data_IF_930722487467
#
_entry.id   IF_930722487467
#
_cell.length_a   1.000
_cell.length_b   1.000
_cell.length_c   1.000
_cell.angle_alpha   90.00
_cell.angle_beta   90.00
_cell.angle_gamma   90.00
#
_symmetry.space_group_name_H-M   'P 1'
#
loop_
_entity.id
_entity.type
_entity.pdbx_description
1 polymer ?
#
# COMPACT_ATOMS: atom_id res chain seq x y z
N UNK A 1 -0.22 -9.94 -11.06
CA UNK A 1 -1.32 -10.99 -12.04
C UNK A 1 -0.37 -11.73 -12.60
N UNK A 2 0.82 -11.59 -13.69
CA UNK A 2 1.32 -12.60 -13.84
C UNK A 2 2.02 -13.43 -13.26
N UNK A 3 2.45 -13.19 -12.27
CA UNK A 3 3.13 -14.59 -11.08
C UNK A 3 2.09 -15.06 -11.02
N UNK A 4 0.65 -14.60 -10.87
CA UNK A 4 -0.06 -15.52 -10.39
C UNK A 4 -0.81 -16.64 -11.37
N UNK A 5 -0.74 -15.95 -12.61
CA UNK A 5 -1.10 -16.75 -14.12
C UNK A 5 0.37 -18.16 -14.18
N UNK A 6 1.52 -17.49 -13.70
CA UNK A 6 2.41 -18.62 -13.95
C UNK A 6 2.33 -20.14 -12.49
N UNK A 7 1.10 -19.56 -11.26
CA UNK A 7 1.27 -20.66 -10.74
C UNK A 7 -0.18 -20.99 -10.81
N UNK A 8 -0.85 -20.89 -12.06
CA UNK A 8 -1.82 -21.49 -12.73
C UNK A 8 -2.85 -20.80 -11.79
N UNK A 9 -2.79 -19.77 -11.08
CA UNK A 9 -4.14 -18.91 -10.52
C UNK A 9 -4.75 -18.51 -11.60
N UNK A 10 -6.24 -17.60 -11.13
CA UNK A 10 -7.12 -16.68 -12.14
C UNK A 10 -6.93 -15.00 -11.25
N UNK A 11 -5.93 -14.56 -12.03
CA UNK A 11 -6.10 -12.87 -11.34
C UNK A 11 -7.69 -12.52 -11.65
N UNK A 12 -7.94 -11.55 -10.67
CA UNK A 12 -9.22 -10.63 -11.08
C UNK A 12 -8.41 -9.19 -11.21
N UNK A 13 -8.43 -8.58 -11.75
CA UNK A 13 -7.51 -7.02 -11.55
C UNK A 13 -8.85 -6.16 -11.23
N UNK A 14 -8.44 -5.25 -10.28
CA UNK A 14 -9.24 -4.19 -9.74
C UNK A 14 -8.39 -3.06 -9.51
N UNK A 15 -8.72 -1.82 -10.35
CA UNK A 15 -7.98 -0.38 -10.32
C UNK A 15 -9.21 0.40 -10.75
N UNK A 16 -8.71 1.73 -10.36
CA UNK A 16 -9.74 3.26 -10.56
C UNK A 16 -9.14 3.52 -11.63
N UNK A 17 -7.93 2.84 -12.13
CA UNK A 17 -7.14 3.80 -13.72
C UNK A 17 -7.50 2.68 -14.43
N UNK A 18 -8.42 3.12 -15.52
CA UNK A 18 -9.12 2.11 -16.36
C UNK A 18 -8.15 1.92 -17.79
N UNK A 19 -7.18 2.91 -17.75
CA UNK A 19 -6.14 2.61 -19.07
C UNK A 19 -5.07 1.50 -17.94
N UNK A 20 -4.74 1.74 -17.31
CA UNK A 20 -3.53 0.97 -17.08
C UNK A 20 -4.11 -0.37 -16.79
N UNK A 21 -5.77 -0.61 -16.02
CA UNK A 21 -5.72 -1.70 -15.63
C UNK A 21 -6.33 -2.79 -17.15
N UNK A 22 -6.69 -1.97 -18.26
CA UNK A 22 -6.76 -2.76 -19.25
C UNK A 22 -5.47 -3.06 -20.07
N UNK A 23 -4.45 -2.76 -20.19
CA UNK A 23 -3.15 -2.21 -20.56
C UNK A 23 -2.63 -4.11 -19.55
N UNK A 24 -2.85 -3.96 -18.14
CA UNK A 24 -1.94 -5.06 -17.20
C UNK A 24 -2.95 -6.32 -17.55
N UNK A 25 -4.24 -5.97 -18.18
CA UNK A 25 -5.28 -7.28 -18.53
C UNK A 25 -4.77 -7.86 -19.96
N UNK A 26 -4.52 -6.72 -20.62
CA UNK A 26 -4.04 -7.70 -21.76
C UNK A 26 -3.05 -7.96 -22.03
N UNK A 27 -1.52 -7.99 -21.06
CA UNK A 27 -0.65 -8.32 -20.92
C UNK A 27 -0.95 -9.94 -20.05
N UNK A 28 -1.91 -9.78 -19.50
CA UNK A 28 -2.24 -11.31 -18.92
C UNK A 28 -2.93 -12.49 -19.68
N UNK A 29 -3.56 -11.80 -20.76
CA UNK A 29 -4.53 -12.39 -21.74
C UNK A 29 -5.71 -12.38 -21.87
N UNK A 30 -6.28 -12.67 -22.71
CA UNK A 30 -7.57 -11.91 -23.13
C UNK A 30 -8.83 -12.73 -21.90
N UNK A 31 -8.54 -13.53 -21.27
CA UNK A 31 -9.63 -14.26 -20.49
C UNK A 31 -9.26 -13.63 -18.98
N UNK A 32 -8.66 -12.47 -18.58
CA UNK A 32 -8.34 -11.71 -17.44
C UNK A 32 -8.84 -10.97 -16.90
N UNK A 33 -9.95 -11.65 -16.10
CA UNK A 33 -10.92 -10.67 -15.49
C UNK A 33 -10.66 -8.98 -14.84
N UNK A 34 -11.37 -8.02 -15.17
CA UNK A 34 -10.86 -6.45 -15.11
C UNK A 34 -12.27 -5.62 -14.41
N UNK A 35 -11.91 -5.28 -13.69
CA UNK A 35 -13.31 -4.47 -13.58
C UNK A 35 -12.76 -2.87 -12.64
N UNK A 36 -12.84 -1.89 -13.48
CA UNK A 36 -12.88 -0.10 -12.44
C UNK A 36 -13.86 -0.29 -11.09
N UNK A 37 -13.08 0.03 -10.79
CA UNK A 37 -13.76 0.62 -9.17
C UNK A 37 -12.84 1.34 -8.33
N UNK A 38 -13.27 2.16 -7.87
CA UNK A 38 -12.10 3.21 -6.58
C UNK A 38 -12.78 2.44 -4.93
N UNK A 39 -11.57 2.13 -4.48
CA UNK A 39 -11.51 1.31 -3.01
C UNK A 39 -12.24 1.92 -1.99
N UNK A 40 -12.35 3.06 -2.21
CA UNK A 40 -12.85 3.90 -1.43
C UNK A 40 -14.67 3.78 -1.53
N UNK A 41 -15.41 3.10 -2.38
CA UNK A 41 -16.50 3.14 -2.65
C UNK A 41 -16.53 1.45 -2.33
N UNK A 42 -17.30 0.91 -1.31
CA UNK A 42 -17.56 -0.44 -0.85
C UNK A 42 -18.73 -1.10 -1.64
N UNK A 43 -19.91 0.03 -2.54
CA UNK A 43 -21.14 -0.75 -3.09
C UNK A 43 -19.89 -0.77 -4.42
N UNK A 44 -19.32 -0.47 -5.60
CA UNK A 44 -18.95 -0.56 -6.51
C UNK A 44 -17.52 -1.67 -5.97
N UNK A 45 -16.97 -2.64 -4.77
CA UNK A 45 -16.41 -3.59 -4.76
C UNK A 45 -17.12 -4.63 -4.29
N UNK A 46 -18.35 -4.49 -3.94
CA UNK A 46 -19.53 -5.34 -3.90
C UNK A 46 -20.36 -5.91 -5.06
N UNK A 47 -20.11 -4.40 -6.00
CA UNK A 47 -20.56 -5.16 -7.36
C UNK A 47 -19.82 -5.74 -8.13
N UNK A 48 -18.03 -5.98 -7.93
CA UNK A 48 -16.93 -6.37 -8.47
C UNK A 48 -16.96 -8.00 -8.06
N UNK A 49 -17.36 -7.84 -6.88
CA UNK A 49 -17.34 -9.58 -6.20
C UNK A 49 -18.23 -9.99 -6.57
N UNK A 50 -19.60 -9.66 -7.01
CA UNK A 50 -20.91 -10.56 -7.50
C UNK A 50 -20.28 -10.75 -8.85
N UNK A 51 -20.13 -9.90 -9.37
CA UNK A 51 -19.44 -10.01 -11.09
C UNK A 51 -18.96 -11.40 -11.26
N UNK A 52 -17.60 -11.06 -10.75
CA UNK A 52 -16.23 -12.17 -10.43
C UNK A 52 -17.18 -13.66 -9.80
N UNK A 53 -18.08 -13.94 -8.82
CA UNK A 53 -18.41 -15.14 -8.71
C UNK A 53 -19.24 -15.76 -9.68
N UNK A 54 -20.06 -14.50 -10.37
CA UNK A 54 -20.97 -15.33 -11.46
C UNK A 54 -20.12 -15.44 -12.82
N UNK A 55 -18.56 -15.28 -13.06
CA UNK A 55 -17.87 -15.64 -13.98
C UNK A 55 -17.18 -17.11 -13.36
N UNK A 56 -16.48 -16.67 -12.21
CA UNK A 56 -16.02 -17.87 -12.09
C UNK A 56 -16.60 -18.58 -10.57
N UNK A 57 -17.69 -18.22 -9.97
CA UNK A 57 -18.06 -19.47 -9.15
C UNK A 57 -17.35 -19.04 -7.63
N UNK A 58 -16.40 -18.81 -7.58
CA UNK A 58 -15.63 -18.79 -6.57
C UNK A 58 -14.91 -17.55 -6.33
N UNK A 59 -13.98 -17.25 -5.16
CA UNK A 59 -12.85 -16.11 -4.98
C UNK A 59 -12.74 -16.94 -3.99
N UNK A 60 -10.82 -17.71 -3.93
CA UNK A 60 -9.98 -17.98 -2.74
C UNK A 60 -9.26 -17.03 -2.28
N UNK A 61 -8.72 -15.77 -2.65
CA UNK A 61 -7.81 -15.39 -2.34
C UNK A 61 -8.27 -13.58 -2.60
N UNK A 62 -8.31 -12.92 -1.11
CA UNK A 62 -8.02 -11.46 -1.65
C UNK A 62 -6.95 -10.79 -1.64
N UNK A 63 -6.52 -9.61 -2.05
CA UNK A 63 -4.94 -8.90 -1.87
C UNK A 63 -5.55 -7.37 -1.79
N UNK A 64 -5.95 -7.45 -0.41
CA UNK A 64 -5.57 -5.66 -0.18
C UNK A 64 -4.24 -4.76 -0.52
N UNK A 65 -4.63 -4.31 -1.54
CA UNK A 65 -2.83 -4.04 -2.31
C UNK A 65 -3.20 -2.26 -2.45
N UNK A 66 -4.40 -1.76 -2.80
CA UNK A 66 -4.18 -0.10 -3.00
C UNK A 66 -4.00 0.46 -1.97
N UNK A 67 -3.09 1.41 -2.38
CA UNK A 67 -2.79 2.32 -1.95
C UNK A 67 -2.18 3.87 -1.93
N UNK A 68 -2.02 4.56 -1.85
CA UNK A 68 -1.05 5.92 -1.96
C UNK A 68 -0.40 6.44 -0.45
N UNK A 69 0.75 7.12 -1.05
CA UNK A 69 1.20 8.51 -0.14
C UNK A 69 1.41 9.40 0.22
N UNK A 70 1.02 10.09 1.40
CA UNK A 70 1.07 11.03 1.20
C UNK A 70 2.64 11.65 2.38
N UNK A 71 3.00 13.22 1.91
CA UNK A 71 4.51 13.32 2.39
C UNK A 71 4.55 14.87 2.65
N UNK A 72 5.19 15.03 4.18
CA UNK A 72 5.62 16.48 4.50
C UNK A 72 5.58 16.56 6.49
N UNK A 73 6.34 17.54 6.86
CA UNK A 73 6.02 17.77 7.89
C UNK A 73 4.76 17.91 8.06
N UNK A 74 4.61 17.35 9.86
CA UNK A 74 3.18 17.91 10.04
C UNK A 74 2.68 19.14 10.23
N UNK A 75 3.24 20.13 10.33
CA UNK A 75 3.11 21.52 10.50
C UNK A 75 2.50 22.23 9.28
N UNK A 76 2.97 21.47 7.79
CA UNK A 76 2.75 22.00 7.08
C UNK A 76 2.29 20.89 5.83
N UNK A 77 2.34 19.66 6.09
CA UNK A 77 1.19 18.73 5.01
C UNK A 77 -0.22 19.26 4.57
N UNK A 78 -0.08 18.68 3.48
CA UNK A 78 -2.05 19.58 3.31
C UNK A 78 -2.92 18.04 3.89
N UNK A 79 -3.85 18.98 4.37
CA UNK A 79 -5.42 17.91 5.55
C UNK A 79 -5.61 17.10 4.50
N UNK A 80 -5.67 17.73 3.16
CA UNK A 80 -6.60 16.71 2.52
C UNK A 80 -5.69 15.27 1.61
N UNK A 81 -4.20 15.71 1.37
CA UNK A 81 -3.34 14.71 1.18
C UNK A 81 -3.34 13.57 2.32
N UNK A 82 -3.30 14.21 3.48
CA UNK A 82 -3.37 13.59 4.54
C UNK A 82 -4.48 12.27 4.65
N UNK A 83 -5.67 12.83 4.57
CA UNK A 83 -7.34 12.30 4.70
C UNK A 83 -7.07 11.14 3.58
N UNK A 84 -6.54 11.50 2.40
CA UNK A 84 -6.97 10.60 0.95
C UNK A 84 -5.82 9.55 2.01
N UNK A 85 -4.92 9.94 2.11
CA UNK A 85 -3.72 8.36 2.44
C UNK A 85 -4.66 7.62 3.51
N UNK A 86 -5.52 7.59 4.12
CA UNK A 86 -6.43 7.30 4.95
C UNK A 86 -7.38 6.81 4.11
N UNK A 87 -8.15 7.51 3.74
CA UNK A 87 -9.03 6.70 2.90
C UNK A 87 -8.99 6.07 1.63
N UNK A 88 -7.62 5.83 1.18
CA UNK A 88 -7.82 4.61 0.01
C UNK A 88 -6.85 3.57 0.83
N UNK A 89 -5.79 3.61 2.39
CA UNK A 89 -5.13 3.10 2.67
C UNK A 89 -5.86 2.23 3.55
N UNK A 90 -6.35 2.86 4.89
CA UNK A 90 -7.69 2.21 5.70
C UNK A 90 -8.56 2.01 5.23
N UNK A 91 -9.54 2.71 5.08
CA UNK A 91 -11.00 2.11 4.36
C UNK A 91 -10.90 1.73 3.03
N UNK A 92 -10.24 1.93 2.05
CA UNK A 92 -10.33 0.93 0.91
C UNK A 92 -9.77 -0.70 1.24
N UNK A 93 -8.76 -0.52 2.02
CA UNK A 93 -8.29 -2.05 2.64
C UNK A 93 -9.98 -2.52 3.60
N UNK A 94 -10.21 -1.99 4.31
CA UNK A 94 -11.39 -2.55 4.91
C UNK A 94 -12.56 -2.75 3.59
N UNK A 95 -12.80 -1.99 2.60
CA UNK A 95 -13.97 -2.05 2.20
C UNK A 95 -13.66 -3.38 1.48
N UNK A 96 -12.50 -3.70 0.95
CA UNK A 96 -12.01 -4.69 -0.06
C UNK A 96 -12.14 -5.99 0.56
N UNK A 97 -11.92 -5.94 2.00
CA UNK A 97 -11.74 -6.77 2.70
C UNK A 97 -13.23 -7.16 2.79
N UNK A 98 -14.06 -6.08 2.91
CA UNK A 98 -15.81 -6.10 3.61
C UNK A 98 -16.38 -6.80 2.29
N UNK A 99 -16.38 -6.16 1.70
CA UNK A 99 -16.65 -6.87 0.01
C UNK A 99 -16.49 -8.59 -0.06
N UNK A 100 -15.53 -8.86 -0.18
CA UNK A 100 -15.20 -10.11 -0.90
C UNK A 100 -14.68 -10.99 0.89
N UNK A 101 -14.84 -10.53 1.88
CA UNK A 101 -15.09 -11.99 3.22
C UNK A 101 -16.24 -12.65 3.02
N UNK A 102 -17.45 -12.68 2.52
CA UNK A 102 -18.72 -13.69 2.33
C UNK A 102 -17.91 -14.73 1.59
N UNK A 103 -17.16 -14.54 0.31
CA UNK A 103 -16.62 -15.92 -0.69
C UNK A 103 -15.71 -16.18 -0.02
N UNK A 104 -14.97 -15.44 0.71
CA UNK A 104 -13.46 -16.17 1.40
C UNK A 104 -13.73 -16.80 1.91
N UNK A 105 -14.91 -17.00 3.29
CA UNK A 105 -15.70 -17.01 4.03
C UNK A 105 -16.03 -18.78 3.81
N UNK A 106 -16.40 -18.74 2.34
CA UNK A 106 -17.34 -19.98 1.74
C UNK A 106 -16.40 -21.06 1.43
N UNK A 107 -15.12 -20.45 1.36
CA UNK A 107 -13.92 -21.38 0.41
C UNK A 107 -12.94 -22.00 1.91
N UNK A 108 -13.09 -21.17 2.86
CA UNK A 108 -12.20 -21.10 3.87
C UNK A 108 -10.52 -20.59 3.03
N UNK A 109 -11.05 -19.39 2.32
CA UNK A 109 -9.74 -18.96 1.48
C UNK A 109 -9.11 -17.93 2.13
N UNK A 110 -7.71 -16.96 1.97
CA UNK A 110 -7.11 -16.27 2.38
C UNK A 110 -7.30 -14.96 1.88
N UNK A 111 -6.97 -14.21 2.96
CA UNK A 111 -7.00 -12.49 2.96
C UNK A 111 -5.62 -12.07 2.79
N UNK A 112 -5.11 -11.56 2.17
CA UNK A 112 -3.48 -10.51 2.52
C UNK A 112 -3.76 -9.18 2.17
N UNK A 113 -3.12 -8.42 2.84
CA UNK A 113 -3.79 -7.30 2.93
C UNK A 113 -1.48 -6.59 3.42
N UNK A 114 -1.59 -5.32 1.97
CA UNK A 114 -0.38 -4.74 2.13
C UNK A 114 -0.12 -3.88 2.83
N UNK A 115 0.49 -3.98 4.27
CA UNK A 115 1.28 -2.96 5.04
C UNK A 115 2.40 -2.30 4.51
N UNK A 116 3.20 -2.07 5.54
CA UNK A 116 4.84 -1.33 4.99
C UNK A 116 5.46 -1.77 6.33
N UNK A 117 7.08 -1.53 6.03
CA UNK A 117 7.83 -1.62 6.98
C UNK A 117 7.57 -0.31 7.77
N UNK A 118 6.95 0.68 7.31
CA UNK A 118 6.24 2.03 7.40
C UNK A 118 5.13 1.48 9.11
N UNK A 119 4.63 0.70 9.13
CA UNK A 119 4.07 0.42 10.18
C UNK A 119 4.54 -0.08 11.36
N UNK A 120 5.71 -0.03 11.47
CA UNK A 120 6.27 -0.62 12.84
C UNK A 120 7.70 0.74 12.62
N UNK A 121 8.10 0.95 11.52
CA UNK A 121 9.67 2.38 11.65
C UNK A 121 8.72 3.54 11.01
N UNK A 122 8.35 4.55 12.00
CA UNK A 122 7.63 5.77 11.66
C UNK A 122 9.13 6.45 11.28
N UNK A 123 9.26 6.76 9.63
CA UNK A 123 9.86 7.85 9.26
C UNK A 123 9.32 9.41 8.99
N UNK A 124 10.54 10.27 9.62
CA UNK A 124 9.85 11.68 9.69
C UNK A 124 9.20 12.06 8.62
N UNK A 125 8.20 12.65 7.87
CA UNK A 125 7.61 13.48 6.96
C UNK A 125 6.85 12.66 6.04
N UNK A 126 6.62 11.32 6.86
CA UNK A 126 5.41 10.34 6.70
C UNK A 126 4.52 9.44 7.28
N UNK A 127 3.73 10.69 8.02
CA UNK A 127 2.92 10.42 9.32
C UNK A 127 1.69 9.78 9.06
N UNK A 128 0.97 10.31 8.08
CA UNK A 128 -0.21 9.93 7.44
C UNK A 128 0.14 8.25 6.48
N UNK A 129 1.28 8.33 6.14
CA UNK A 129 1.38 6.87 5.44
C UNK A 129 1.61 5.99 6.42
N UNK A 130 2.68 6.22 7.95
CA UNK A 130 2.64 5.21 8.80
C UNK A 130 2.03 4.71 9.47
N UNK A 131 0.86 6.01 9.75
CA UNK A 131 -0.14 5.80 11.04
C UNK A 131 -1.06 4.68 9.79
N UNK A 132 -1.60 4.75 8.65
CA UNK A 132 -2.42 4.28 8.15
C UNK A 132 -1.72 3.04 7.33
N UNK A 133 -0.32 2.52 7.52
CA UNK A 133 0.21 1.31 7.83
C UNK A 133 0.42 0.45 8.83
N UNK A 134 0.36 1.40 9.72
CA UNK A 134 0.09 0.64 11.45
C UNK A 134 -1.45 0.20 11.55
N UNK A 135 -2.56 1.10 11.12
CA UNK A 135 -4.04 0.86 11.07
C UNK A 135 -3.97 -0.90 10.52
N UNK A 136 -3.71 -0.87 9.10
CA UNK A 136 -4.11 -2.01 8.48
C UNK A 136 -3.37 -3.28 8.81
N UNK A 137 -1.91 -2.60 9.35
CA UNK A 137 -1.37 -4.21 10.25
C UNK A 137 -2.29 -4.39 11.31
N UNK A 138 -2.73 -3.38 12.39
CA UNK A 138 -3.34 -3.81 13.57
C UNK A 138 -4.48 -4.20 12.56
N UNK A 139 -5.65 -4.51 12.28
CA UNK A 139 -6.36 -4.64 10.82
C UNK A 139 -6.34 -5.94 10.98
N UNK A 140 -5.36 -6.65 10.12
CA UNK A 140 -4.85 -8.21 10.00
C UNK A 140 -4.64 -8.25 11.23
N UNK A 141 -4.08 -8.47 12.13
CA UNK A 141 -3.67 -8.81 13.36
C UNK A 141 -5.19 -9.32 13.97
N UNK A 142 -5.92 -8.64 13.95
CA UNK A 142 -7.73 -8.35 14.72
C UNK A 142 -8.51 -9.87 13.25
N UNK A 143 -8.38 -9.31 12.50
CA UNK A 143 -9.26 -10.85 11.64
C UNK A 143 -8.85 -11.47 11.16
N UNK A 144 -7.02 -11.88 11.93
CA UNK A 144 -6.25 -13.59 11.56
C UNK A 144 -7.44 -14.14 12.44
N UNK A 145 -7.55 -13.44 14.19
CA UNK A 145 -8.24 -14.15 15.43
C UNK A 145 -9.35 -14.33 14.72
N UNK A 146 -10.25 -13.58 14.50
CA UNK A 146 -11.68 -13.74 14.07
C UNK A 146 -12.23 -14.32 13.21
N UNK A 147 -11.35 -14.54 11.86
CA UNK A 147 -11.24 -15.77 11.29
C UNK A 147 -11.04 -17.07 11.13
N UNK A 148 -10.38 -17.51 12.08
CA UNK A 148 -9.74 -18.88 12.42
C UNK A 148 -10.81 -19.91 12.43
N UNK A 149 -12.41 -19.34 13.60
CA UNK A 149 -12.94 -20.58 13.29
C UNK A 149 -13.49 -20.96 12.04
N UNK A 150 -13.43 -19.46 11.18
CA UNK A 150 -14.39 -19.99 9.38
C UNK A 150 -12.65 -20.75 8.50
N UNK A 151 -11.57 -20.93 9.59
CA UNK A 151 -10.60 -21.95 8.34
C UNK A 151 -9.86 -20.78 7.54
N UNK A 152 -10.38 -19.45 7.39
CA UNK A 152 -9.79 -18.69 6.58
C UNK A 152 -8.37 -18.10 7.29
N UNK A 153 -7.18 -18.13 6.31
CA UNK A 153 -6.16 -17.56 6.68
C UNK A 153 -5.85 -15.62 6.41
N UNK A 154 -5.48 -15.79 7.54
CA UNK A 154 -4.91 -13.67 7.06
C UNK A 154 -3.46 -13.44 7.00
N UNK A 155 -2.89 -12.43 6.32
CA UNK A 155 -1.42 -12.21 6.21
C UNK A 155 -1.48 -11.01 5.92
N UNK A 156 -0.37 -10.56 6.62
CA UNK A 156 0.25 -9.10 6.24
C UNK A 156 1.43 -9.03 5.82
N UNK A 157 1.59 -7.79 4.68
CA UNK A 157 3.16 -7.70 3.97
C UNK A 157 3.95 -6.37 4.00
N UNK A 158 4.82 -7.01 4.74
CA UNK A 158 5.67 -5.62 5.68
C UNK A 158 6.66 -5.59 3.98
N UNK A 159 6.59 -4.81 3.63
CA UNK A 159 7.24 -4.51 2.52
C UNK A 159 8.37 -2.58 2.52
N UNK A 160 9.67 -2.49 2.19
CA UNK A 160 10.28 -1.73 2.04
C UNK A 160 10.09 -0.98 1.30
N UNK A 161 11.15 -0.85 0.55
CA UNK A 161 11.30 0.23 -0.71
C UNK A 161 11.14 -1.41 -1.72
N UNK A 162 9.93 -1.25 -2.71
CA UNK A 162 9.90 -1.63 -3.91
C UNK A 162 9.85 -1.06 -5.14
N UNK A 163 10.25 -1.03 -6.34
CA UNK A 163 10.60 -0.37 -6.87
C UNK A 163 9.09 -0.36 -8.16
N UNK A 164 8.44 0.93 -7.63
CA UNK A 164 7.09 1.35 -8.42
C UNK A 164 6.85 2.68 -8.52
N UNK A 165 5.75 3.00 -9.18
CA UNK A 165 6.26 4.77 -9.74
C UNK A 165 6.34 5.67 -8.73
N UNK A 166 5.32 4.52 -7.51
CA UNK A 166 5.27 5.63 -6.07
C UNK A 166 6.95 6.31 -5.66
N UNK A 167 7.73 5.44 -5.35
CA UNK A 167 9.03 5.23 -5.14
C UNK A 167 9.79 5.99 -6.01
N UNK A 168 9.42 5.71 -7.23
CA UNK A 168 10.39 6.71 -8.26
C UNK A 168 9.91 8.02 -8.34
N UNK A 169 8.76 8.21 -8.00
CA UNK A 169 7.87 9.72 -8.08
C UNK A 169 8.76 10.08 -6.74
N UNK A 170 8.90 9.54 -5.61
CA UNK A 170 9.54 9.89 -4.55
C UNK A 170 10.71 10.33 -4.24
N UNK A 171 11.61 9.33 -4.87
CA UNK A 171 12.80 10.22 -5.70
C UNK A 171 13.17 11.42 -5.87
N UNK A 172 12.14 12.24 -6.56
CA UNK A 172 12.15 12.97 -7.60
C UNK A 172 11.84 14.37 -6.25
N UNK A 173 11.82 14.35 -5.31
CA UNK A 173 11.49 15.15 -4.29
C UNK A 173 12.39 15.47 -3.41
N UNK A 174 13.57 16.24 -3.00
CA UNK A 174 14.75 16.60 -2.48
C UNK A 174 14.77 16.04 -0.91
N UNK A 175 13.54 16.34 -0.36
CA UNK A 175 13.36 15.84 1.13
C UNK A 175 13.36 14.74 0.98
N UNK A 176 12.52 13.52 0.45
CA UNK A 176 12.43 12.04 0.17
C UNK A 176 13.85 12.01 0.25
N UNK A 177 14.66 11.92 -0.93
CA UNK A 177 15.94 11.70 -0.85
C UNK A 177 16.64 12.37 -0.12
N UNK A 178 16.63 13.11 0.80
CA UNK A 178 17.19 13.18 1.84
C UNK A 178 17.00 12.70 2.94
N UNK A 179 16.33 12.28 3.44
CA UNK A 179 15.51 11.41 4.03
C UNK A 179 16.07 10.32 4.09
N UNK A 180 15.81 9.41 3.01
CA UNK A 180 16.38 7.83 2.31
C UNK A 180 18.14 8.20 2.60
N UNK A 181 18.61 8.96 2.47
CA UNK A 181 20.49 9.33 3.06
C UNK A 181 20.62 8.87 4.13
N UNK A 182 19.79 9.56 4.95
CA UNK A 182 19.69 9.26 6.18
C UNK A 182 20.14 7.82 6.68
N UNK A 183 19.35 6.93 6.20
CA UNK A 183 18.91 5.67 6.54
C UNK A 183 20.20 4.56 6.13
N UNK A 184 21.11 3.66 7.12
CA UNK A 184 21.45 2.73 6.66
C UNK A 184 21.79 1.92 5.06
N UNK A 185 22.65 1.89 4.55
CA UNK A 185 22.51 1.25 2.64
C UNK A 185 21.77 0.39 3.03
N UNK A 186 21.73 -1.19 3.88
CA UNK A 186 20.46 -2.08 4.02
C UNK A 186 19.38 -1.77 4.07
N UNK A 187 18.84 -0.32 4.85
CA UNK A 187 17.63 -0.03 4.79
C UNK A 187 17.48 0.84 3.44
N UNK A 188 18.24 1.23 2.23
CA UNK A 188 17.64 1.65 1.43
C UNK A 188 17.76 0.71 0.15
N UNK A 189 18.01 -0.56 0.30
CA UNK A 189 17.99 -1.51 -0.79
C UNK A 189 16.58 -1.99 -1.63
N UNK A 190 16.57 -1.62 -2.37
CA UNK A 190 15.34 -1.61 -3.09
C UNK A 190 14.81 -3.42 -3.70
N UNK A 191 13.56 -3.76 -3.78
CA UNK A 191 13.40 -4.45 -4.50
C UNK A 191 12.40 -4.69 -5.85
N UNK A 192 12.34 -5.25 -6.87
CA UNK A 192 12.02 -5.43 -7.95
C UNK A 192 10.33 -5.68 -7.50
N UNK A 193 9.41 -5.19 -8.78
CA UNK A 193 8.43 -5.88 -8.50
C UNK A 193 8.24 -7.15 -8.99
N UNK A 194 9.12 -7.93 -10.13
CA UNK A 194 8.91 -9.35 -10.29
C UNK A 194 9.51 -9.91 -8.86
N UNK A 195 11.11 -9.66 -8.08
CA UNK A 195 11.03 -10.33 -6.89
C UNK A 195 9.67 -10.26 -5.93
N UNK A 196 9.39 -8.80 -5.71
CA UNK A 196 8.11 -8.75 -4.95
C UNK A 196 7.24 -9.42 -5.13
N UNK A 197 6.71 -9.67 -6.28
CA UNK A 197 5.77 -10.65 -6.92
C UNK A 197 6.03 -12.37 -6.77
N UNK A 198 7.15 -12.25 -6.78
CA UNK A 198 7.01 -13.83 -6.46
C UNK A 198 7.11 -14.28 -5.33
N UNK A 199 7.73 -13.54 -4.01
CA UNK A 199 7.66 -13.64 -2.75
C UNK A 199 5.82 -13.44 -2.48
N UNK A 200 5.32 -12.32 -2.31
CA UNK A 200 3.96 -12.17 -2.85
C UNK A 200 3.18 -13.57 -2.82
N UNK A 201 2.88 -13.98 -3.83
CA UNK A 201 2.11 -15.51 -4.46
C UNK A 201 2.80 -16.68 -3.92
N UNK A 202 4.03 -17.10 -3.82
CA UNK A 202 4.41 -18.23 -2.76
C UNK A 202 4.02 -17.97 -1.31
N UNK A 203 3.91 -16.64 -0.82
CA UNK A 203 3.26 -16.29 0.42
C UNK A 203 1.57 -16.54 0.53
N UNK A 204 0.98 -16.45 -0.52
CA UNK A 204 -0.36 -16.66 -0.66
C UNK A 204 -0.95 -17.98 -0.78
N UNK A 205 -0.03 -19.10 -1.76
CA UNK A 205 -0.27 -19.94 -1.52
C UNK A 205 0.12 -21.28 -0.44
N UNK A 206 1.49 -20.40 0.27
CA UNK A 206 1.51 -21.37 1.78
C UNK A 206 0.75 -20.78 2.48
N UNK A 207 -0.03 -19.25 2.60
CA UNK A 207 -1.13 -19.07 3.37
C UNK A 207 -0.66 -18.21 4.84
N UNK A 208 0.44 -17.74 4.47
CA UNK A 208 1.58 -17.03 5.37
C UNK A 208 1.35 -15.96 6.32
N UNK A 209 1.16 -16.17 7.52
CA UNK A 209 1.02 -15.12 8.51
C UNK A 209 1.58 -13.61 8.27
N UNK A 210 2.83 -13.36 8.15
CA UNK A 210 3.53 -12.40 7.81
C UNK A 210 4.66 -12.46 6.09
N UNK A 211 4.47 -11.93 5.32
CA UNK A 211 5.56 -11.46 4.70
C UNK A 211 6.35 -10.24 4.73
N UNK A 212 7.89 -10.72 4.13
CA UNK A 212 8.76 -9.35 4.30
C UNK A 212 9.60 -9.61 3.27
N UNK A 213 9.54 -7.85 2.78
CA UNK A 213 10.43 -7.82 1.58
C UNK A 213 10.67 -6.81 1.55
N UNK A 214 12.28 -6.67 1.57
CA UNK A 214 13.36 -7.80 1.42
C UNK A 214 13.03 -8.90 3.19
N UNK A 215 13.12 -9.83 3.38
CA UNK A 215 13.10 -10.73 3.82
C UNK A 215 13.84 -10.50 5.58
N UNK A 216 15.07 -10.13 5.27
CA UNK A 216 15.52 -9.20 6.80
C UNK A 216 15.10 -8.32 7.64
N UNK A 217 14.06 -7.76 6.64
CA UNK A 217 12.90 -6.75 7.99
C UNK A 217 12.10 -7.40 8.83
N UNK A 218 12.04 -9.19 8.66
CA UNK A 218 11.76 -9.83 9.77
C UNK A 218 12.83 -9.87 10.97
N UNK A 219 14.40 -9.36 10.96
CA UNK A 219 14.66 -9.21 11.96
C UNK A 219 14.61 -7.58 12.82
N UNK A 220 14.50 -6.62 11.84
CA UNK A 220 13.83 -5.25 12.50
C UNK A 220 12.97 -5.64 12.59
N UNK A 221 11.92 -6.02 12.72
CA UNK A 221 10.46 -5.72 13.43
C UNK A 221 10.51 -6.97 14.68
N UNK A 222 11.55 -7.87 14.72
CA UNK A 222 11.60 -8.44 16.01
C UNK A 222 12.32 -7.09 17.09
N UNK A 223 12.69 -6.30 16.73
CA UNK A 223 13.73 -5.29 17.52
C UNK A 223 12.62 -4.19 17.87
N UNK A 224 11.55 -3.79 16.90
CA UNK A 224 11.03 -2.84 16.88
C UNK A 224 11.00 -1.53 17.49
N UNK A 225 10.67 -2.18 18.87
CA UNK A 225 10.87 -1.14 20.05
C UNK A 225 11.88 -0.49 20.29
N UNK A 226 13.06 -1.03 19.68
CA UNK A 226 14.27 -0.25 20.01
C UNK A 226 14.72 0.72 18.87
N UNK A 227 13.99 1.21 17.83
CA UNK A 227 13.65 1.70 16.57
C UNK A 227 12.95 3.27 17.09
N UNK A 228 12.14 3.13 17.85
CA UNK A 228 12.03 4.51 18.86
C UNK A 228 12.88 4.92 20.04
N UNK A 229 13.84 4.21 20.14
CA UNK A 229 14.70 4.82 21.58
C UNK A 229 15.87 6.20 20.83
N UNK A 230 16.14 6.95 21.55
CA UNK A 230 17.07 8.22 21.11
C UNK A 230 18.25 8.35 20.64
N UNK A 231 18.77 6.86 20.91
CA UNK A 231 19.86 6.29 20.04
C UNK A 231 19.71 5.99 18.60
N UNK A 232 18.39 5.22 18.26
CA UNK A 232 17.86 5.18 16.97
C UNK A 232 17.72 6.09 16.31
N UNK A 233 16.87 7.40 16.50
CA UNK A 233 16.48 8.27 15.95
C UNK A 233 17.20 9.29 16.28
N UNK A 234 18.41 9.45 16.29
CA UNK A 234 19.85 10.51 16.50
C UNK A 234 19.99 11.05 15.20
N UNK A 235 20.22 10.23 14.02
CA UNK A 235 20.86 10.47 12.63
C UNK A 235 19.45 11.37 12.28
N UNK A 236 18.08 10.78 12.33
CA UNK A 236 16.97 11.44 11.77
C UNK A 236 16.65 12.66 12.40
N UNK A 237 16.62 12.86 13.98
CA UNK A 237 16.86 13.95 14.55
C UNK A 237 17.93 15.47 13.88
N UNK A 238 18.89 14.44 13.80
CA UNK A 238 20.20 15.05 13.54
C UNK A 238 19.93 16.30 12.18
N UNK A 239 19.18 15.09 11.11
CA UNK A 239 18.40 15.85 9.60
C UNK A 239 17.65 16.15 9.44
N UNK A 240 16.63 16.09 10.46
CA UNK A 240 14.97 16.73 10.68
C UNK A 240 15.35 17.89 10.09
N UNK A 241 15.96 19.11 10.42
CA UNK A 241 15.72 20.81 9.90
C UNK A 241 16.28 20.93 8.74
N UNK A 242 17.17 19.64 7.96
CA UNK A 242 17.20 20.15 6.53
C UNK A 242 16.37 19.69 5.46
N UNK A 243 15.54 18.18 6.22
CA UNK A 243 14.71 17.71 5.47
C UNK A 243 13.29 18.36 5.16
N UNK A 244 13.13 19.09 6.60
CA UNK A 244 12.22 20.31 6.44
C UNK A 244 12.28 21.54 5.58
N UNK A 245 13.63 22.05 5.45
CA UNK A 245 14.02 22.79 4.20
C UNK A 245 13.74 22.63 2.72
N UNK A 246 13.82 21.32 2.67
CA UNK A 246 13.93 20.89 1.52
C UNK A 246 12.39 20.48 1.44
N UNK A 247 11.38 20.45 1.89
CA UNK A 247 10.36 20.41 2.08
C UNK A 247 9.48 21.02 1.79
N UNK A 248 9.87 22.56 2.52
CA UNK A 248 8.95 24.03 1.94
C UNK A 248 9.56 24.92 1.05
N UNK A 249 10.53 24.09 -0.06
CA UNK A 249 10.91 24.66 -0.97
C UNK A 249 10.22 24.17 -2.28
N UNK A 250 9.84 22.74 -2.35
CA UNK A 250 8.57 21.42 -2.97
C UNK A 250 7.29 22.40 -2.67
N UNK A 251 7.22 23.18 -1.26
CA UNK A 251 5.90 23.42 -1.07
C UNK A 251 5.82 24.63 -1.29
N UNK A 252 6.74 25.76 -1.88
CA UNK A 252 7.11 26.94 -2.57
C UNK A 252 6.82 26.74 -3.97
N UNK A 253 7.23 26.24 -4.87
CA UNK A 253 7.36 25.69 -5.85
C UNK A 253 5.77 25.03 -6.41
N UNK A 254 5.58 23.76 -5.57
CA UNK A 254 3.97 23.21 -6.38
C UNK A 254 3.09 23.36 -5.31
N UNK A 255 2.55 23.98 -4.11
CA UNK A 255 1.91 23.77 -3.26
C UNK A 255 1.57 23.08 -2.91
N UNK A 256 0.10 22.76 -2.37
CA UNK A 256 -0.52 21.68 -1.77
C UNK A 256 -0.45 20.40 -2.44
N UNK A 257 0.55 20.28 -3.84
CA UNK A 257 0.68 18.68 -4.44
C UNK A 257 1.79 18.59 -4.12
N UNK A 258 2.89 19.13 -3.30
CA UNK A 258 4.06 18.64 -2.49
C UNK A 258 3.70 17.65 -1.58
N UNK A 259 2.56 17.33 -1.25
CA UNK A 259 2.19 16.82 -0.22
C UNK A 259 1.40 15.23 -0.88
N UNK A 260 1.04 15.35 -2.24
CA UNK A 260 0.94 14.28 -2.68
C UNK A 260 2.06 12.95 -3.60
N UNK A 261 2.34 11.89 -3.19
CA UNK A 261 3.01 11.01 -4.42
C UNK A 261 2.18 10.43 -5.30
N UNK A 262 2.41 10.19 -6.60
CA UNK A 262 2.17 9.30 -7.69
C UNK A 262 1.22 10.52 -8.58
N UNK A 263 1.92 10.88 -10.18
CA UNK A 263 1.55 11.56 -10.56
C UNK A 263 -0.33 11.57 -10.80
N UNK A 264 -0.37 10.27 -11.14
CA UNK A 264 -2.12 10.38 -11.41
C UNK A 264 -2.74 10.51 -10.18
N UNK A 265 -2.29 10.54 -8.77
CA UNK A 265 -3.05 11.00 -7.41
C UNK A 265 -2.56 12.25 -7.71
N UNK A 266 -1.93 13.06 -8.22
CA UNK A 266 -1.39 14.49 -8.00
C UNK A 266 -2.41 15.10 -9.17
N UNK A 267 -2.77 14.52 -10.26
CA UNK A 267 -4.00 14.50 -11.31
C UNK A 267 -5.30 14.86 -10.61
N UNK A 268 -5.29 13.97 -9.81
CA UNK A 268 -6.42 13.39 -9.32
C UNK A 268 -7.15 14.14 -7.85
N UNK A 269 -5.79 14.71 -7.24
CA UNK A 269 -5.87 15.86 -6.52
C UNK A 269 -5.31 17.25 -6.56
N UNK A 270 -5.46 17.75 -8.01
CA UNK A 270 -5.65 19.00 -8.70
C UNK A 270 -7.19 18.89 -9.22
N UNK A 271 -7.50 17.91 -9.61
CA UNK A 271 -8.86 18.07 -10.26
C UNK A 271 -10.16 18.05 -9.17
N UNK A 272 -9.78 17.18 -7.91
CA UNK A 272 -10.48 17.90 -6.58
C UNK A 272 -10.77 18.92 -6.28
N UNK A 273 -9.51 19.52 -6.03
CA UNK A 273 -9.16 21.13 -5.73
C UNK A 273 -10.04 22.46 -6.54
N UNK A 274 -9.92 22.05 -7.96
CA UNK A 274 -10.72 22.78 -8.78
C UNK A 274 -11.99 22.53 -8.76
N UNK A 275 -12.97 21.27 -8.81
CA UNK A 275 -14.37 21.08 -8.00
C UNK A 275 -14.90 21.65 -7.05
N UNK A 276 -13.76 21.73 -6.47
CA UNK A 276 -14.54 22.52 -4.57
C UNK A 276 -14.03 23.95 -4.55
N UNK A 277 -13.22 24.20 -5.75
CA UNK A 277 -13.44 25.69 -5.74
C UNK A 277 -14.46 26.18 -6.83
N UNK A 278 -15.16 25.85 -7.87
CA UNK A 278 -16.38 25.57 -7.95
C UNK A 278 -18.00 25.72 -7.65
#
# INVERSE_FOLDING_TARGET
>A
ALEVLAHGGVPVLVDCDAEPLAQMAQRCGPQTLHWVADVTQLQALQVVVEKTLAELGRIDIVFANAGVAAFGPMAYIDPDAWKRCFEVNVFGVFNTIRAALPAIIKQGGYVLINASSSSFAHPPVMSAYAASKSAVEAMGNSLRIEMAAHGVGVGVVHAGWVRTPLVEEGALHPAFVRLRATMPGLLNREVTADEAATVLVAGMVARKRRLWLPGWLRGLYAIRSLLHMPFAERALLSAAPEIEAFYLEGLASAGALASTFGPRERERSAERRRQQAS
#
